data_IF_073750695797
#
_entry.id   IF_073750695797
#
_cell.length_a   1.000
_cell.length_b   1.000
_cell.length_c   1.000
_cell.angle_alpha   90.00
_cell.angle_beta   90.00
_cell.angle_gamma   90.00
#
_symmetry.space_group_name_H-M   'P 1'
#
loop_
_entity.id
_entity.type
_entity.pdbx_description
1 polymer ?
#
# COMPACT_ATOMS: atom_id res chain seq x y z
N UNK A 1 -45.31 -43.96 68.76
CA UNK A 1 -45.34 -43.16 67.67
C UNK A 1 -44.16 -42.41 68.11
N UNK A 2 -43.08 -42.40 67.51
CA UNK A 2 -41.59 -41.61 67.16
C UNK A 2 -41.08 -40.62 68.39
N UNK A 3 -40.20 -40.90 69.07
CA UNK A 3 -38.80 -40.33 68.29
C UNK A 3 -38.75 -38.61 68.58
N UNK A 4 -38.36 -38.00 69.76
CA UNK A 4 -36.84 -37.76 69.84
C UNK A 4 -36.47 -36.53 69.53
N UNK A 5 -35.80 -35.19 69.67
CA UNK A 5 -35.16 -34.18 69.24
C UNK A 5 -34.63 -33.73 68.30
N UNK A 6 -34.65 -32.67 67.77
CA UNK A 6 -33.43 -32.04 67.34
C UNK A 6 -33.46 -30.43 67.65
N UNK A 7 -32.18 -30.22 68.72
CA UNK A 7 -31.37 -28.67 68.93
C UNK A 7 -30.97 -28.46 67.73
N UNK A 8 -31.35 -27.08 66.81
CA UNK A 8 -30.42 -26.26 65.75
C UNK A 8 -30.62 -24.65 65.72
N UNK A 9 -29.02 -24.51 66.15
CA UNK A 9 -28.40 -23.04 65.79
C UNK A 9 -29.21 -22.83 64.54
N UNK A 10 -29.36 -21.35 64.61
CA UNK A 10 -29.37 -20.32 62.95
C UNK A 10 -27.93 -20.39 63.06
N UNK A 11 -27.65 -21.32 61.44
CA UNK A 11 -26.64 -20.98 61.01
C UNK A 11 -26.67 -20.48 59.52
N UNK A 12 -26.46 -19.23 59.03
CA UNK A 12 -25.87 -18.73 57.77
C UNK A 12 -26.45 -17.24 57.17
N UNK A 13 -25.42 -16.71 57.11
CA UNK A 13 -24.29 -16.83 55.95
C UNK A 13 -23.57 -15.37 56.30
N UNK A 14 -21.97 -15.25 55.88
CA UNK A 14 -21.62 -13.88 55.37
C UNK A 14 -21.84 -13.19 54.63
N UNK A 15 -22.55 -12.23 54.85
CA UNK A 15 -22.86 -11.26 53.23
C UNK A 15 -21.69 -11.23 52.86
N UNK A 16 -21.31 -11.72 51.47
CA UNK A 16 -19.89 -11.35 50.36
C UNK A 16 -20.28 -10.03 49.91
N UNK A 17 -19.65 -9.32 50.52
CA UNK A 17 -19.35 -8.38 49.69
C UNK A 17 -18.73 -8.23 48.30
N UNK A 18 -19.45 -8.04 47.37
CA UNK A 18 -18.03 -8.34 45.99
C UNK A 18 -18.08 -7.22 45.96
N UNK A 19 -16.18 -7.30 46.47
CA UNK A 19 -15.46 -6.39 46.56
C UNK A 19 -15.08 -6.48 44.85
N UNK A 20 -15.61 -6.09 43.56
CA UNK A 20 -14.69 -6.16 42.50
C UNK A 20 -13.92 -5.98 41.61
N UNK A 21 -13.42 -5.03 42.12
CA UNK A 21 -12.46 -3.87 41.39
C UNK A 21 -11.08 -4.03 41.57
N UNK A 22 -10.62 -4.30 42.57
CA UNK A 22 -9.20 -4.65 42.79
C UNK A 22 -8.40 -6.15 42.30
N UNK A 23 -9.33 -7.46 42.18
CA UNK A 23 -9.05 -8.77 42.35
C UNK A 23 -9.09 -9.28 41.13
N UNK A 24 -9.86 -8.41 39.77
CA UNK A 24 -9.51 -8.73 38.33
C UNK A 24 -8.29 -8.20 37.84
N UNK A 25 -7.16 -7.38 38.30
CA UNK A 25 -6.21 -6.78 37.67
C UNK A 25 -5.32 -7.77 37.93
N UNK A 26 -5.32 -8.56 39.43
CA UNK A 26 -4.31 -9.71 40.08
C UNK A 26 -4.26 -11.12 39.19
N UNK A 27 -5.73 -11.74 39.26
CA UNK A 27 -6.18 -12.56 38.30
C UNK A 27 -5.54 -12.31 36.84
N UNK A 28 -5.67 -11.23 36.17
CA UNK A 28 -5.38 -11.10 34.79
C UNK A 28 -3.65 -10.78 34.42
N UNK A 29 -3.01 -10.42 35.29
CA UNK A 29 -1.86 -10.70 35.96
C UNK A 29 -0.95 -11.73 35.80
N UNK A 30 -1.64 -12.66 36.91
CA UNK A 30 -1.49 -13.85 37.13
C UNK A 30 -1.55 -14.82 36.04
N UNK A 31 -2.52 -14.59 35.31
CA UNK A 31 -2.75 -15.32 33.85
C UNK A 31 -1.64 -15.51 32.50
N UNK A 32 -1.56 -14.17 32.38
CA UNK A 32 -0.58 -13.80 31.71
C UNK A 32 0.80 -13.93 32.17
N UNK A 33 1.46 -13.93 33.66
CA UNK A 33 2.51 -14.40 33.98
C UNK A 33 2.46 -16.09 33.38
N UNK A 34 1.82 -16.63 33.40
CA UNK A 34 1.31 -18.07 33.19
C UNK A 34 1.93 -18.47 31.45
N UNK A 35 0.91 -17.42 31.03
CA UNK A 35 0.51 -17.96 29.32
C UNK A 35 2.17 -17.17 28.94
N UNK A 36 2.48 -16.53 29.72
CA UNK A 36 4.49 -15.93 29.35
C UNK A 36 5.27 -17.08 29.38
N UNK A 37 4.87 -17.75 30.57
CA UNK A 37 5.78 -18.94 31.19
C UNK A 37 5.33 -20.11 29.76
N UNK A 38 4.97 -20.67 29.56
CA UNK A 38 4.16 -21.44 28.81
C UNK A 38 4.95 -21.15 27.43
N UNK A 39 4.32 -20.24 27.27
CA UNK A 39 4.94 -19.80 25.81
C UNK A 39 6.48 -19.80 25.89
N UNK A 40 6.98 -19.40 26.16
CA UNK A 40 8.36 -19.59 26.34
C UNK A 40 9.29 -21.25 26.65
N UNK A 41 8.44 -21.79 27.42
CA UNK A 41 8.95 -23.35 27.32
C UNK A 41 8.99 -23.78 25.95
N UNK A 42 6.96 -23.20 25.21
CA UNK A 42 6.77 -23.95 23.78
C UNK A 42 8.16 -23.35 22.44
N UNK A 43 8.22 -22.03 22.55
CA UNK A 43 9.86 -21.89 22.02
C UNK A 43 10.94 -22.19 22.27
N UNK A 44 11.15 -22.99 23.35
CA UNK A 44 12.66 -23.77 23.33
C UNK A 44 12.47 -24.95 22.97
N UNK A 45 11.24 -25.64 22.94
CA UNK A 45 11.23 -26.84 22.78
C UNK A 45 11.28 -27.04 20.91
N UNK A 46 10.47 -25.80 20.32
CA UNK A 46 10.47 -25.37 19.10
C UNK A 46 12.32 -25.23 18.51
N UNK A 47 12.70 -24.32 19.10
CA UNK A 47 13.81 -24.43 18.51
C UNK A 47 14.82 -25.52 18.51
N UNK A 48 14.69 -26.09 19.76
CA UNK A 48 15.84 -27.29 20.04
C UNK A 48 15.57 -28.85 18.78
N UNK A 49 13.84 -28.66 18.68
CA UNK A 49 13.40 -30.04 17.75
C UNK A 49 13.61 -29.57 16.37
N UNK A 50 13.10 -28.65 15.92
CA UNK A 50 12.81 -27.94 14.35
C UNK A 50 13.35 -26.78 14.62
N UNK A 51 14.57 -26.54 14.59
CA UNK A 51 15.37 -24.95 14.15
C UNK A 51 14.57 -24.23 13.16
N UNK A 52 15.02 -25.30 11.40
CA UNK A 52 14.38 -24.40 10.65
C UNK A 52 12.57 -23.47 10.63
N UNK A 53 11.90 -24.52 11.23
CA UNK A 53 10.72 -24.56 11.54
C UNK A 53 10.31 -23.24 12.57
N UNK A 54 11.45 -23.06 13.37
CA UNK A 54 11.49 -21.83 14.78
C UNK A 54 11.74 -21.21 13.93
N UNK A 55 12.57 -20.59 12.73
CA UNK A 55 12.73 -19.49 12.36
C UNK A 55 11.89 -18.68 11.32
N UNK A 56 10.80 -19.88 10.56
CA UNK A 56 9.39 -19.29 9.78
C UNK A 56 8.75 -18.69 10.96
N UNK A 57 8.00 -19.65 12.30
CA UNK A 57 7.64 -19.50 12.95
C UNK A 57 7.62 -18.02 13.68
N UNK A 58 8.97 -17.94 14.58
CA UNK A 58 9.60 -16.92 15.26
C UNK A 58 9.65 -15.41 14.39
N UNK A 59 9.38 -15.96 12.78
CA UNK A 59 9.29 -14.27 11.99
C UNK A 59 8.09 -14.46 11.93
N UNK A 60 7.09 -15.20 11.56
CA UNK A 60 5.43 -15.18 11.61
C UNK A 60 5.26 -14.47 12.88
N UNK A 61 5.24 -14.78 14.02
CA UNK A 61 4.69 -14.52 15.23
C UNK A 61 5.32 -12.73 15.64
N UNK A 62 6.40 -12.58 15.17
CA UNK A 62 6.84 -11.26 15.32
C UNK A 62 6.38 -10.24 14.07
N UNK A 63 6.02 -10.59 12.85
CA UNK A 63 4.92 -9.95 12.44
C UNK A 63 4.32 -9.40 12.28
N UNK A 64 3.09 -10.54 12.90
CA UNK A 64 1.83 -10.75 13.73
C UNK A 64 1.56 -9.95 14.55
N UNK A 65 2.71 -9.36 15.45
CA UNK A 65 2.96 -8.59 16.82
C UNK A 65 3.25 -7.40 16.48
N UNK A 66 3.67 -6.84 15.21
CA UNK A 66 3.98 -5.76 14.49
C UNK A 66 2.42 -5.27 13.95
N UNK A 67 1.79 -6.36 13.34
CA UNK A 67 0.73 -5.82 12.74
C UNK A 67 -0.27 -5.31 13.96
N UNK A 68 0.15 -6.21 14.55
CA UNK A 68 -1.56 -6.04 15.86
C UNK A 68 -1.08 -4.36 16.14
N UNK A 69 0.23 -4.19 16.41
CA UNK A 69 0.66 -2.55 17.10
C UNK A 69 0.39 -1.66 16.26
N UNK A 70 0.58 -1.59 14.68
CA UNK A 70 -0.05 -0.74 13.81
C UNK A 70 -1.54 -1.14 13.32
N UNK A 71 -2.21 -1.90 13.78
CA UNK A 71 -3.52 -1.88 13.77
C UNK A 71 -4.19 -1.08 15.55
N UNK A 72 -3.53 -1.19 16.12
CA UNK A 72 -3.92 -0.40 17.45
C UNK A 72 -3.26 1.25 16.90
N UNK A 73 -3.08 1.51 15.86
CA UNK A 73 -2.42 2.52 15.75
C UNK A 73 -3.32 3.43 14.80
N UNK A 74 -3.71 2.41 14.20
CA UNK A 74 -4.67 3.03 13.07
C UNK A 74 -5.99 2.96 13.14
N UNK A 75 -6.28 2.11 14.72
CA UNK A 75 -7.68 2.86 15.58
C UNK A 75 -7.04 4.11 15.92
N UNK A 76 -6.15 4.12 16.73
CA UNK A 76 -6.48 5.53 17.44
C UNK A 76 -6.85 6.57 16.32
N UNK A 77 -5.53 6.41 15.06
CA UNK A 77 -5.67 7.72 14.32
C UNK A 77 -7.37 8.11 13.60
N UNK A 78 -7.96 6.59 13.24
CA UNK A 78 -9.30 6.99 13.07
C UNK A 78 -10.16 7.32 14.21
N UNK A 79 -9.92 6.71 15.05
CA UNK A 79 -10.85 7.73 16.44
C UNK A 79 -10.37 8.95 16.16
N UNK A 80 -9.59 9.60 16.52
CA UNK A 80 -8.96 11.06 16.79
C UNK A 80 -9.65 11.58 15.25
N UNK A 81 -9.68 11.03 13.86
CA UNK A 81 -10.41 11.58 12.79
C UNK A 81 -12.16 11.53 13.10
N UNK A 82 -12.26 10.61 14.07
CA UNK A 82 -14.14 10.57 14.16
C UNK A 82 -14.40 11.59 15.55
N UNK A 83 -13.19 12.28 16.09
CA UNK A 83 -13.61 12.60 17.52
C UNK A 83 -13.57 14.44 16.63
N UNK A 84 -12.61 14.09 15.90
CA UNK A 84 -12.15 15.85 15.34
C UNK A 84 -13.01 16.29 14.44
N UNK A 85 -14.26 15.38 13.42
CA UNK A 85 -14.14 15.47 12.49
C UNK A 85 -13.42 15.95 11.55
N UNK A 86 -12.46 15.40 11.31
CA UNK A 86 -11.25 15.69 10.62
C UNK A 86 -11.29 14.67 8.88
N UNK A 87 -11.06 15.24 7.96
CA UNK A 87 -11.15 14.49 6.73
C UNK A 87 -9.71 14.04 6.52
N UNK A 88 -10.03 12.61 5.82
CA UNK A 88 -8.76 11.95 5.31
C UNK A 88 -7.25 13.02 4.53
N UNK A 89 -7.78 14.18 4.00
CA UNK A 89 -7.12 15.02 3.24
C UNK A 89 -6.32 16.33 3.84
N UNK A 90 -6.67 16.37 5.92
CA UNK A 90 -6.24 16.97 6.16
C UNK A 90 -5.18 16.50 7.16
N UNK A 91 -4.84 15.18 6.90
CA UNK A 91 -4.21 14.55 8.10
C UNK A 91 -2.50 14.46 7.98
N UNK A 92 -2.01 14.62 8.53
CA UNK A 92 -0.51 14.91 8.13
C UNK A 92 0.38 13.45 7.29
N UNK A 93 0.99 13.49 6.61
CA UNK A 93 1.83 12.96 5.46
C UNK A 93 2.09 11.29 6.35
N UNK A 94 2.58 11.31 7.55
CA UNK A 94 3.21 9.68 7.84
C UNK A 94 1.75 9.05 8.22
N UNK A 95 0.92 9.71 8.43
CA UNK A 95 -0.42 9.31 9.21
C UNK A 95 -1.35 8.42 8.17
N UNK A 96 -1.23 9.09 6.95
CA UNK A 96 -1.82 9.03 5.68
C UNK A 96 -1.47 8.00 4.98
N UNK A 97 0.17 7.98 4.74
CA UNK A 97 0.61 6.74 4.77
C UNK A 97 0.36 5.74 4.97
N UNK A 98 0.65 5.84 6.39
CA UNK A 98 -0.15 4.45 7.10
C UNK A 98 -1.15 3.67 6.87
N UNK A 99 -2.54 4.34 6.96
CA UNK A 99 -3.36 4.29 6.86
C UNK A 99 -3.60 3.32 5.52
N UNK A 100 -2.84 4.49 4.06
CA UNK A 100 -3.38 3.32 2.97
C UNK A 100 -2.18 2.76 3.04
N UNK A 101 -0.99 1.94 3.46
CA UNK A 101 -0.21 0.95 3.27
C UNK A 101 -1.20 -0.55 4.34
N UNK A 102 -1.85 -0.42 5.52
CA UNK A 102 -2.51 -1.22 6.50
C UNK A 102 -3.34 -1.40 5.50
N UNK A 103 -4.21 -0.12 4.79
CA UNK A 103 -5.72 -0.47 4.25
C UNK A 103 -5.47 -1.65 3.15
N UNK A 104 -3.99 -1.34 2.47
CA UNK A 104 -3.70 -2.02 1.71
C UNK A 104 -3.50 -3.92 1.61
N UNK A 105 -2.60 -4.31 2.71
CA UNK A 105 -2.54 -5.33 3.71
C UNK A 105 -3.75 -6.06 4.27
N UNK A 106 -4.67 -5.38 4.58
CA UNK A 106 -5.41 -5.69 5.02
C UNK A 106 -6.64 -6.14 4.15
N UNK A 107 -6.77 -5.78 2.94
CA UNK A 107 -7.25 -6.37 1.99
C UNK A 107 -6.72 -7.59 1.85
N UNK A 108 -5.08 -8.33 1.69
CA UNK A 108 -4.95 -9.39 1.60
C UNK A 108 -4.95 -10.19 2.65
N UNK A 109 -5.24 -9.43 3.82
CA UNK A 109 -4.88 -10.75 4.73
C UNK A 109 -6.20 -10.91 5.09
N UNK A 110 -7.63 -10.16 4.77
CA UNK A 110 -9.39 -10.50 5.23
C UNK A 110 -9.34 -12.16 4.43
N UNK A 111 -8.83 -11.79 3.48
CA UNK A 111 -9.62 -13.50 2.42
C UNK A 111 -8.18 -14.47 3.26
N UNK A 112 -7.54 -14.20 3.54
CA UNK A 112 -6.34 -15.40 4.32
C UNK A 112 -6.84 -15.76 5.78
N UNK A 113 -7.45 -14.93 6.28
CA UNK A 113 -8.23 -14.91 7.64
C UNK A 113 -9.30 -15.55 7.55
N UNK A 114 -10.61 -15.65 6.75
CA UNK A 114 -11.53 -16.21 6.68
C UNK A 114 -11.24 -17.69 5.84
N UNK A 115 -10.00 -17.83 5.15
CA UNK A 115 -9.93 -19.11 4.84
C UNK A 115 -8.82 -20.33 5.55
N UNK A 116 -8.75 -19.21 6.88
CA UNK A 116 -8.04 -19.88 7.59
C UNK A 116 -8.88 -20.12 9.31
N UNK A 117 -10.30 -19.81 9.09
CA UNK A 117 -11.42 -20.18 9.81
C UNK A 117 -12.03 -21.71 10.31
N UNK A 118 -11.52 -22.44 9.02
CA UNK A 118 -12.19 -23.82 9.09
C UNK A 118 -11.12 -25.03 9.70
N UNK A 119 -10.85 -25.59 10.28
CA UNK A 119 -9.86 -26.20 11.52
C UNK A 119 -9.13 -27.04 10.36
N UNK A 120 -9.55 -27.57 9.02
CA UNK A 120 -8.26 -28.42 8.32
C UNK A 120 -7.66 -26.92 7.39
N UNK A 121 -8.31 -26.19 7.00
CA UNK A 121 -7.64 -24.77 6.08
C UNK A 121 -6.53 -24.70 6.48
N UNK A 122 -6.42 -24.81 7.86
CA UNK A 122 -5.19 -24.13 8.47
C UNK A 122 -3.92 -24.70 7.77
N UNK A 123 -3.94 -25.95 7.64
CA UNK A 123 -2.16 -26.12 6.48
C UNK A 123 -2.20 -25.81 5.46
N UNK A 124 -3.56 -26.27 4.84
CA UNK A 124 -3.76 -25.04 3.16
C UNK A 124 -3.25 -23.74 3.29
N UNK A 125 -3.59 -22.95 4.35
CA UNK A 125 -3.30 -21.84 4.37
C UNK A 125 -2.00 -21.55 4.31
N UNK A 126 -1.30 -22.23 5.03
CA UNK A 126 0.53 -22.72 5.66
C UNK A 126 1.51 -22.82 4.40
N UNK A 127 0.48 -24.05 3.30
CA UNK A 127 0.95 -24.42 2.24
C UNK A 127 1.14 -23.33 0.98
N UNK A 128 -0.21 -22.86 1.04
CA UNK A 128 -0.54 -21.11 0.00
C UNK A 128 0.41 -20.52 0.50
N UNK A 129 1.12 -19.88 1.62
CA UNK A 129 1.69 -18.97 1.99
C UNK A 129 3.35 -19.42 1.70
N UNK A 130 3.40 -20.22 1.90
CA UNK A 130 4.73 -20.76 1.46
C UNK A 130 5.16 -20.74 -0.28
N UNK A 131 3.43 -21.70 -1.16
CA UNK A 131 3.92 -21.29 -2.77
C UNK A 131 3.85 -19.97 -3.18
N UNK A 132 2.61 -19.15 -2.67
CA UNK A 132 2.14 -17.61 -3.12
C UNK A 132 2.44 -16.40 -2.24
N UNK A 133 4.24 -16.34 -1.95
CA UNK A 133 3.91 -15.26 -0.52
C UNK A 133 3.67 -13.85 -0.94
N UNK A 134 3.89 -13.67 -2.53
CA UNK A 134 3.63 -12.24 -3.07
C UNK A 134 2.07 -12.25 -3.01
N UNK A 135 1.58 -12.92 -3.03
CA UNK A 135 0.06 -12.70 -2.80
C UNK A 135 -1.13 -13.17 -1.73
N UNK A 136 -0.04 -13.72 -1.15
CA UNK A 136 -1.01 -13.74 0.35
C UNK A 136 -0.29 -13.27 1.48
N UNK A 137 0.67 -13.03 1.06
CA UNK A 137 1.68 -12.47 2.95
C UNK A 137 1.60 -10.91 2.25
N UNK A 138 1.43 -10.36 3.84
CA UNK A 138 1.52 -8.80 4.02
C UNK A 138 3.15 -8.53 4.11
N UNK A 139 3.32 -7.17 3.50
CA UNK A 139 4.84 -6.51 3.44
C UNK A 139 5.53 -6.94 4.81
N UNK A 140 5.23 -6.91 6.01
CA UNK A 140 5.79 -7.05 6.87
C UNK A 140 6.49 -8.43 7.01
N UNK A 141 5.82 -9.66 6.44
CA UNK A 141 6.16 -10.94 6.22
C UNK A 141 7.60 -11.22 5.35
N UNK A 142 7.75 -10.00 4.28
CA UNK A 142 8.93 -10.81 3.60
C UNK A 142 10.37 -10.32 3.69
N UNK A 143 11.06 -10.62 3.65
CA UNK A 143 12.63 -10.67 3.53
C UNK A 143 12.77 -9.40 2.63
N UNK A 144 13.75 -8.57 3.07
CA UNK A 144 14.16 -7.96 2.41
C UNK A 144 14.59 -8.02 1.19
N UNK A 145 14.74 -9.09 0.90
CA UNK A 145 15.86 -9.34 -0.69
C UNK A 145 14.85 -9.68 -1.35
N UNK A 146 13.56 -10.74 -0.79
CA UNK A 146 11.99 -10.87 -1.07
C UNK A 146 11.30 -9.97 -1.59
N UNK A 147 11.41 -8.44 -0.72
CA UNK A 147 10.87 -7.46 -0.98
C UNK A 147 11.34 -6.77 -2.07
N UNK A 148 12.58 -6.72 -2.47
CA UNK A 148 13.47 -6.16 -3.81
C UNK A 148 13.14 -7.05 -4.80
N UNK A 149 12.75 -8.58 -4.63
CA UNK A 149 12.96 -9.40 -6.09
C UNK A 149 11.73 -8.74 -6.36
N UNK A 150 10.55 -9.00 -5.59
CA UNK A 150 8.99 -8.68 -5.73
C UNK A 150 8.66 -7.16 -6.30
N UNK A 151 9.59 -6.61 -5.77
CA UNK A 151 9.08 -4.81 -6.46
C UNK A 151 9.93 -4.51 -7.92
N UNK A 152 10.81 -5.35 -8.10
CA UNK A 152 11.28 -5.60 -9.43
C UNK A 152 10.11 -6.36 -10.83
N UNK A 153 9.84 -7.37 -10.06
CA UNK A 153 9.08 -8.45 -11.05
C UNK A 153 7.46 -7.31 -10.93
N UNK A 154 7.11 -6.65 -9.66
CA UNK A 154 6.16 -5.68 -10.25
C UNK A 154 6.55 -4.08 -11.07
N UNK A 155 7.99 -4.15 -11.57
CA UNK A 155 7.87 -3.05 -11.97
C UNK A 155 8.08 -3.64 -13.41
N UNK A 156 8.69 -4.64 -13.70
CA UNK A 156 8.84 -5.31 -14.97
C UNK A 156 6.90 -5.50 -15.25
N UNK A 157 6.24 -5.90 -14.99
CA UNK A 157 4.61 -6.14 -15.24
C UNK A 157 4.35 -5.09 -15.60
N UNK A 158 4.92 -3.70 -14.70
CA UNK A 158 4.34 -2.33 -15.00
C UNK A 158 4.80 -1.61 -16.56
N UNK A 159 6.14 -2.09 -16.44
CA UNK A 159 6.73 -1.85 -17.73
C UNK A 159 6.15 -2.40 -19.29
N UNK A 160 5.45 -3.38 -18.79
CA UNK A 160 5.11 -4.40 -19.91
C UNK A 160 3.18 -3.39 -20.14
N UNK A 161 3.20 -3.46 -19.19
CA UNK A 161 1.53 -2.60 -18.91
C UNK A 161 1.97 -1.01 -19.67
N UNK A 162 3.12 0.19 -20.07
CA UNK A 162 2.97 0.96 -19.87
C UNK A 162 3.11 1.24 -21.94
N UNK A 163 3.94 0.20 -22.16
CA UNK A 163 3.70 0.35 -24.03
C UNK A 163 2.23 0.07 -24.20
N UNK A 164 1.39 -0.17 -23.58
CA UNK A 164 0.45 -0.67 -24.05
C UNK A 164 -0.52 1.00 -23.94
N UNK A 165 -0.06 1.32 -22.81
CA UNK A 165 -0.44 2.62 -22.34
C UNK A 165 -0.32 3.98 -23.72
N UNK A 166 1.41 3.44 -24.17
CA UNK A 166 1.61 4.48 -24.69
C UNK A 166 1.33 4.31 -26.65
N UNK A 167 1.08 2.86 -26.69
CA UNK A 167 0.27 3.13 -28.10
C UNK A 167 -1.38 3.74 -28.08
N UNK A 168 -2.05 3.16 -26.60
CA UNK A 168 -3.09 4.16 -26.77
C UNK A 168 -3.11 5.39 -26.86
N UNK A 169 -2.18 6.39 -26.25
CA UNK A 169 -2.13 7.58 -26.14
C UNK A 169 -1.68 8.00 -27.91
N UNK A 170 -0.99 7.13 -27.96
CA UNK A 170 -0.32 7.53 -29.61
C UNK A 170 -2.18 7.66 -30.95
N UNK A 171 -2.68 6.64 -30.30
CA UNK A 171 -4.01 5.67 -31.06
C UNK A 171 -5.03 7.23 -30.92
N UNK A 172 -4.88 7.73 -29.77
CA UNK A 172 -5.81 8.46 -29.15
C UNK A 172 -5.45 10.29 -29.81
N UNK A 173 -4.34 10.23 -29.86
CA UNK A 173 -3.91 11.55 -30.25
C UNK A 173 -4.35 12.11 -31.66
N UNK A 174 -4.47 11.44 -32.45
CA UNK A 174 -5.23 11.46 -34.01
C UNK A 174 -6.69 12.00 -33.83
N UNK A 175 -7.35 12.11 -32.54
CA UNK A 175 -8.73 12.88 -32.27
C UNK A 175 -9.08 14.31 -32.42
N UNK A 176 -7.94 14.69 -31.33
CA UNK A 176 -8.16 16.27 -30.92
C UNK A 176 -8.47 17.05 -32.84
N UNK A 177 -9.15 17.77 -32.81
CA UNK A 177 -9.32 19.05 -33.05
C UNK A 177 -8.16 19.70 -34.11
N UNK A 178 -7.24 20.20 -32.62
CA UNK A 178 -6.49 21.01 -32.50
C UNK A 178 -4.84 20.30 -33.07
N UNK A 179 -4.48 21.05 -34.60
CA UNK A 179 -3.55 20.30 -34.61
C UNK A 179 -1.75 20.99 -34.08
N UNK A 180 -2.19 21.61 -33.71
CA UNK A 180 -0.64 22.10 -32.69
C UNK A 180 -0.41 21.32 -31.47
N UNK A 181 -1.83 21.14 -30.76
CA UNK A 181 -1.56 20.13 -29.49
C UNK A 181 -1.84 18.98 -29.92
N UNK A 182 -2.07 18.29 -31.16
CA UNK A 182 -1.84 16.86 -32.11
C UNK A 182 -0.53 16.23 -31.98
N UNK A 183 0.26 17.43 -32.76
CA UNK A 183 1.45 16.89 -32.84
C UNK A 183 2.39 17.03 -31.71
N UNK A 184 2.19 18.25 -31.13
CA UNK A 184 2.79 18.15 -29.74
C UNK A 184 2.39 16.84 -28.65
N UNK A 185 1.48 16.58 -28.65
CA UNK A 185 1.15 14.78 -28.08
C UNK A 185 2.16 14.06 -28.62
N UNK A 186 2.07 14.11 -30.39
CA UNK A 186 2.79 12.93 -31.13
C UNK A 186 3.92 12.94 -31.24
N UNK A 187 4.72 14.34 -30.62
CA UNK A 187 6.21 14.45 -30.54
C UNK A 187 6.45 13.88 -28.84
N UNK A 188 5.57 14.00 -28.01
CA UNK A 188 5.47 13.46 -26.74
C UNK A 188 6.12 12.02 -26.44
N UNK A 189 4.92 11.45 -27.21
CA UNK A 189 4.78 10.00 -27.30
C UNK A 189 5.95 9.39 -27.66
N UNK A 190 6.66 9.91 -28.94
CA UNK A 190 7.80 9.53 -29.96
C UNK A 190 8.79 9.54 -28.85
N UNK A 191 8.84 10.67 -28.29
CA UNK A 191 10.01 11.36 -27.30
C UNK A 191 10.29 9.85 -26.30
N UNK A 192 8.98 9.86 -25.65
CA UNK A 192 8.99 8.43 -24.86
C UNK A 192 9.49 7.36 -25.43
N UNK A 193 8.78 6.92 -26.25
CA UNK A 193 9.39 5.39 -27.14
C UNK A 193 10.52 5.32 -27.30
N UNK A 194 11.43 6.49 -27.72
CA UNK A 194 12.80 6.61 -27.99
C UNK A 194 13.35 6.81 -26.92
N UNK A 195 13.12 6.64 -25.27
CA UNK A 195 13.65 6.35 -24.01
C UNK A 195 14.06 7.85 -23.66
N UNK A 196 13.57 9.18 -24.28
CA UNK A 196 13.90 10.44 -24.01
C UNK A 196 13.18 10.60 -23.01
N UNK A 197 13.29 12.10 -22.17
CA UNK A 197 12.16 12.67 -21.02
C UNK A 197 12.07 13.68 -21.29
N UNK A 198 10.67 14.06 -21.28
CA UNK A 198 9.95 14.72 -21.38
C UNK A 198 10.03 15.61 -20.19
N UNK A 199 10.35 17.16 -20.45
CA UNK A 199 10.32 18.23 -19.39
C UNK A 199 9.17 18.12 -18.60
N UNK A 200 9.50 18.93 -17.67
CA UNK A 200 8.07 19.17 -16.67
C UNK A 200 7.61 20.52 -17.58
N UNK A 201 7.73 21.51 -18.01
CA UNK A 201 7.24 22.85 -19.15
C UNK A 201 6.82 21.91 -20.40
N UNK A 202 7.35 21.13 -21.16
CA UNK A 202 6.71 20.45 -22.01
C UNK A 202 5.24 19.46 -21.94
N UNK A 203 5.35 18.70 -20.44
CA UNK A 203 3.97 18.31 -19.84
C UNK A 203 3.13 19.03 -19.63
N UNK A 204 3.64 20.41 -18.88
CA UNK A 204 2.14 20.86 -18.36
C UNK A 204 1.54 21.90 -19.59
N UNK A 205 2.25 21.71 -20.90
CA UNK A 205 1.78 22.54 -22.16
C UNK A 205 0.43 21.55 -22.65
N UNK A 206 0.59 20.30 -22.23
CA UNK A 206 -0.04 19.41 -23.08
C UNK A 206 -1.72 18.92 -21.79
N UNK A 207 -1.32 19.73 -20.91
CA UNK A 207 -2.76 19.22 -19.50
C UNK A 207 -4.33 19.61 -20.00
N UNK A 208 -4.34 20.93 -20.93
CA UNK A 208 -5.63 20.72 -21.22
C UNK A 208 -6.62 19.73 -22.17
N UNK A 209 -5.18 18.84 -22.60
CA UNK A 209 -6.01 17.64 -23.68
C UNK A 209 -6.52 16.19 -22.54
N UNK A 210 -6.53 16.75 -21.40
CA UNK A 210 -6.82 15.58 -20.29
C UNK A 210 -8.27 15.76 -20.00
N UNK A 211 -8.28 17.30 -19.54
CA UNK A 211 -9.56 17.73 -18.76
C UNK A 211 -10.85 17.22 -19.68
N UNK A 212 -11.27 16.72 -20.82
CA UNK A 212 -11.79 16.44 -21.70
C UNK A 212 -11.71 15.08 -22.24
N UNK A 213 -12.35 15.50 -23.59
CA UNK A 213 -12.16 14.59 -24.85
C UNK A 213 -10.90 15.18 -25.75
N UNK A 214 -10.06 13.95 -26.26
CA UNK A 214 -10.61 12.50 -26.13
C UNK A 214 -9.61 11.90 -25.17
N UNK A 215 -8.62 12.66 -24.05
CA UNK A 215 -7.88 11.64 -23.03
C UNK A 215 -8.47 11.48 -21.66
N UNK A 216 -9.51 12.18 -21.11
CA UNK A 216 -10.20 12.53 -19.97
C UNK A 216 -10.58 10.69 -19.82
N UNK A 217 -10.62 10.51 -18.40
CA UNK A 217 -10.54 9.24 -17.32
C UNK A 217 -11.94 8.70 -17.65
N UNK A 218 -12.64 9.98 -17.61
CA UNK A 218 -14.17 9.19 -18.21
C UNK A 218 -14.90 8.72 -19.61
N UNK A 219 -13.51 9.00 -20.57
CA UNK A 219 -13.77 8.95 -22.39
C UNK A 219 -12.90 7.67 -22.54
N UNK A 220 -11.81 7.60 -22.06
CA UNK A 220 -10.75 6.40 -21.99
C UNK A 220 -11.85 5.04 -21.77
N UNK A 221 -11.40 3.81 -22.30
CA UNK A 221 -12.39 2.88 -22.96
C UNK A 221 -11.51 1.49 -22.78
N UNK A 222 -10.65 1.30 -23.15
CA UNK A 222 -9.85 0.17 -23.15
C UNK A 222 -8.58 0.41 -22.13
N UNK A 223 -8.19 1.66 -22.26
CA UNK A 223 -6.78 1.82 -21.56
C UNK A 223 -7.27 2.21 -19.87
N UNK A 224 -8.57 2.19 -19.26
CA UNK A 224 -8.19 2.21 -18.22
C UNK A 224 -7.95 0.80 -17.48
N UNK A 225 -7.83 -0.54 -18.01
CA UNK A 225 -7.57 -1.68 -17.59
C UNK A 225 -5.84 -1.81 -17.65
N UNK A 226 -5.62 -1.24 -18.54
CA UNK A 226 -3.91 -0.99 -18.79
C UNK A 226 -3.45 -0.13 -17.67
N UNK A 227 -4.29 1.17 -17.47
CA UNK A 227 -3.98 2.22 -16.29
C UNK A 227 -4.39 1.05 -15.16
N UNK A 228 -4.74 0.26 -14.47
CA UNK A 228 -5.28 -0.42 -13.54
C UNK A 228 -4.32 -1.31 -13.37
N UNK A 229 -3.72 -1.96 -14.03
CA UNK A 229 -2.34 -3.02 -14.31
C UNK A 229 -1.04 -2.31 -14.01
N UNK A 230 -0.92 -0.87 -14.36
CA UNK A 230 -0.11 -0.06 -13.98
C UNK A 230 -0.12 0.25 -12.34
N UNK A 231 -1.00 1.03 -12.12
CA UNK A 231 -1.18 1.29 -10.58
C UNK A 231 -1.36 -0.21 -9.68
N UNK A 232 -1.56 -0.86 -10.05
CA UNK A 232 -1.49 -2.86 -9.25
C UNK A 232 -3.19 -2.54 -8.51
N UNK A 233 -4.41 -2.35 -9.34
CA UNK A 233 -5.49 -2.47 -8.88
C UNK A 233 -6.26 -3.40 -9.87
N UNK A 234 -6.98 -3.73 -8.88
CA UNK A 234 -8.02 -4.93 -9.39
C UNK A 234 -8.48 -4.93 -10.90
N UNK A 235 -7.99 -5.30 -11.73
CA UNK A 235 -8.27 -5.55 -13.44
C UNK A 235 -9.69 -6.11 -13.52
N UNK A 236 -9.90 -7.34 -12.82
CA UNK A 236 -11.80 -8.19 -13.60
C UNK A 236 -12.48 -7.12 -12.77
N UNK A 237 -12.17 -5.96 -12.34
CA UNK A 237 -13.82 -5.24 -12.30
C UNK A 237 -14.43 -4.74 -13.29
N UNK A 238 -15.78 -4.51 -13.39
CA UNK A 238 -16.75 -3.94 -14.62
C UNK A 238 -16.31 -2.54 -14.59
N UNK A 239 -15.53 -1.67 -16.19
CA UNK A 239 -15.19 -1.05 -16.70
C UNK A 239 -15.80 0.49 -15.16
N UNK A 240 -17.18 0.50 -15.49
CA UNK A 240 -17.60 1.66 -14.38
C UNK A 240 -16.60 1.86 -12.71
N UNK A 241 -16.75 0.66 -12.33
CA UNK A 241 -16.36 0.11 -11.04
C UNK A 241 -14.49 0.66 -11.10
N UNK A 242 -13.76 0.24 -12.07
CA UNK A 242 -12.88 0.51 -12.52
C UNK A 242 -12.56 1.97 -12.29
N UNK A 243 -13.52 2.95 -13.10
CA UNK A 243 -12.60 4.03 -13.30
C UNK A 243 -13.31 4.90 -11.77
N UNK A 244 -14.37 4.02 -10.89
CA UNK A 244 -14.25 4.93 -9.85
C UNK A 244 -12.93 4.84 -8.75
N UNK A 245 -12.17 3.40 -8.95
CA UNK A 245 -11.33 3.02 -8.09
C UNK A 245 -10.06 3.46 -8.56
N UNK A 246 -9.84 4.00 -9.66
CA UNK A 246 -8.69 4.40 -10.39
C UNK A 246 -8.55 5.72 -10.34
N UNK A 247 -9.97 6.86 -10.07
CA UNK A 247 -9.99 8.10 -9.46
C UNK A 247 -10.19 8.13 -7.95
N UNK A 248 -10.43 7.47 -7.36
CA UNK A 248 -10.06 7.07 -6.01
C UNK A 248 -8.54 6.92 -4.95
N UNK A 249 -8.23 6.06 -5.88
CA UNK A 249 -6.57 5.93 -6.33
C UNK A 249 -5.76 7.01 -6.17
N UNK A 250 -6.22 7.86 -7.19
CA UNK A 250 -5.56 9.22 -8.03
C UNK A 250 -5.28 9.88 -6.53
N UNK A 251 -6.41 10.11 -6.20
CA UNK A 251 -7.30 11.38 -5.16
C UNK A 251 -6.39 10.40 -4.44
N UNK A 252 -5.99 9.57 -3.43
CA UNK A 252 -5.38 9.35 -2.65
C UNK A 252 -3.98 9.89 -2.41
N UNK A 253 -3.15 9.21 -3.51
CA UNK A 253 -1.91 9.48 -4.23
C UNK A 253 -1.69 11.01 -4.33
N UNK A 254 -2.70 12.26 -4.95
CA UNK A 254 -2.90 13.40 -4.56
C UNK A 254 -2.74 14.39 -3.66
N UNK A 255 -3.95 13.62 -2.27
CA UNK A 255 -3.57 13.82 -1.01
C UNK A 255 -2.32 13.88 -0.61
N UNK A 256 -1.72 12.70 -0.59
CA UNK A 256 -0.31 12.50 -0.01
C UNK A 256 0.53 13.73 -0.79
N UNK A 257 0.65 13.53 -2.04
CA UNK A 257 1.45 14.66 -2.75
C UNK A 257 1.35 16.08 -1.63
N UNK A 258 0.02 16.36 -1.44
CA UNK A 258 0.07 17.49 -0.68
C UNK A 258 0.48 17.79 0.65
N UNK A 259 -0.14 16.80 1.30
CA UNK A 259 0.63 16.60 2.37
C UNK A 259 1.81 16.78 2.40
N UNK A 260 3.11 15.67 1.88
CA UNK A 260 4.36 15.70 1.91
C UNK A 260 5.01 16.83 1.37
N UNK A 261 4.25 17.37 0.39
CA UNK A 261 4.90 19.10 -0.18
C UNK A 261 4.54 20.31 1.54
N UNK A 262 3.73 19.85 2.46
CA UNK A 262 3.58 20.22 3.77
C UNK A 262 4.61 19.78 4.52
N UNK A 263 4.74 18.54 4.83
CA UNK A 263 6.42 18.26 5.21
C UNK A 263 7.27 18.43 4.99
N UNK A 264 7.70 18.48 3.70
CA UNK A 264 8.56 18.92 3.14
C UNK A 264 9.44 17.39 2.56
N UNK A 265 10.27 17.30 1.65
CA UNK A 265 11.14 16.48 0.99
C UNK A 265 12.42 15.97 1.71
N UNK A 266 12.76 16.96 2.54
CA UNK A 266 13.86 16.87 3.26
C UNK A 266 14.34 16.28 4.31
N UNK A 267 12.76 16.10 4.88
CA UNK A 267 12.76 15.51 6.14
C UNK A 267 12.14 13.97 5.96
N UNK A 268 12.51 13.68 5.18
CA UNK A 268 12.04 12.03 4.68
C UNK A 268 12.99 11.56 5.17
N UNK A 269 12.41 10.31 5.87
CA UNK A 269 13.53 9.32 5.68
C UNK A 269 13.70 8.46 4.79
N UNK A 270 14.78 7.37 4.48
CA UNK A 270 15.19 6.75 3.39
C UNK A 270 13.94 5.86 3.04
N UNK A 271 13.34 5.14 3.97
CA UNK A 271 12.05 4.25 3.90
C UNK A 271 11.38 4.73 3.26
N UNK A 272 10.60 6.39 3.53
CA UNK A 272 9.84 7.18 3.40
C UNK A 272 10.00 7.72 2.03
N UNK A 273 11.61 7.31 1.26
CA UNK A 273 11.26 8.27 -0.20
C UNK A 273 11.57 7.20 -1.10
N UNK A 274 11.24 5.67 -0.67
CA UNK A 274 9.91 4.65 -1.57
C UNK A 274 9.11 4.90 -1.68
N UNK A 275 7.98 6.03 -1.56
CA UNK A 275 7.78 6.51 -2.02
C UNK A 275 7.19 6.80 -3.28
N UNK A 276 8.18 7.04 -3.65
CA UNK A 276 8.82 6.99 -5.23
C UNK A 276 7.67 5.93 -6.07
N UNK A 277 8.15 4.79 -5.69
CA UNK A 277 7.59 3.64 -5.93
C UNK A 277 6.05 3.74 -6.63
N UNK A 278 5.73 3.81 -5.42
CA UNK A 278 3.79 3.99 -5.50
C UNK A 278 3.61 4.97 -6.46
N UNK A 279 4.23 5.99 -6.91
CA UNK A 279 4.29 7.15 -8.01
C UNK A 279 4.71 6.42 -9.38
N UNK A 280 5.57 5.90 -9.54
CA UNK A 280 6.00 4.78 -10.51
C UNK A 280 7.47 4.36 -10.79
N UNK A 281 8.25 4.93 -10.03
CA UNK A 281 9.41 5.49 -10.23
C UNK A 281 10.48 4.33 -9.14
N UNK A 282 11.37 2.96 -10.02
CA UNK A 282 11.57 2.11 -9.31
C UNK A 282 12.73 2.22 -8.33
N UNK A 283 12.36 2.67 -7.06
CA UNK A 283 13.29 2.74 -6.18
C UNK A 283 14.17 2.03 -5.21
N UNK A 284 14.09 0.63 -6.01
CA UNK A 284 15.19 -0.29 -5.46
C UNK A 284 16.43 -0.05 -5.83
N UNK A 285 16.67 0.17 -6.90
CA UNK A 285 18.18 0.55 -6.76
C UNK A 285 18.88 1.89 -6.92
N UNK A 286 18.01 2.74 -6.62
CA UNK A 286 18.58 4.65 -6.92
C UNK A 286 18.91 4.89 -4.96
N UNK A 287 19.87 5.89 -5.28
CA UNK A 287 20.21 6.44 -3.79
C UNK A 287 18.83 7.25 -3.24
N UNK A 288 18.94 7.29 -2.04
CA UNK A 288 17.67 8.09 -1.69
C UNK A 288 17.30 9.67 -2.09
N UNK A 289 19.00 10.16 -2.12
CA UNK A 289 18.76 11.68 -2.45
C UNK A 289 18.34 11.85 -3.88
N UNK A 290 18.92 10.69 -4.94
CA UNK A 290 18.15 10.64 -5.93
C UNK A 290 16.68 10.63 -6.09
N UNK A 291 16.36 9.67 -5.08
CA UNK A 291 14.98 9.52 -5.39
C UNK A 291 14.17 11.12 -4.38
N UNK A 292 14.75 11.56 -3.58
CA UNK A 292 14.29 12.85 -3.18
C UNK A 292 13.97 14.12 -4.12
N UNK A 293 15.78 14.31 -5.15
CA UNK A 293 15.50 15.28 -5.94
C UNK A 293 13.79 14.83 -6.90
N UNK A 294 13.97 13.63 -7.17
CA UNK A 294 12.86 13.03 -8.36
C UNK A 294 12.03 13.54 -7.72
N UNK A 295 11.42 13.24 -6.40
CA UNK A 295 10.24 13.55 -5.51
C UNK A 295 9.81 15.24 -5.72
N UNK A 296 10.99 15.73 -5.33
CA UNK A 296 10.58 17.23 -5.52
C UNK A 296 10.33 17.46 -6.75
N UNK A 297 10.83 16.94 -8.03
CA UNK A 297 10.30 17.64 -9.22
C UNK A 297 8.73 16.83 -9.85
N UNK A 298 9.13 15.65 -9.25
CA UNK A 298 7.41 15.16 -9.21
C UNK A 298 6.24 15.59 -8.71
N UNK A 299 6.44 16.47 -7.21
CA UNK A 299 5.35 17.17 -6.49
C UNK A 299 5.12 18.94 -7.31
N UNK A 300 6.36 19.28 -7.44
CA UNK A 300 6.53 20.53 -8.43
C UNK A 300 5.60 20.61 -10.07
N UNK A 301 5.03 19.27 -10.21
CA UNK A 301 4.16 18.90 -11.28
C UNK A 301 2.93 18.90 -10.84
N UNK A 302 2.58 17.51 -9.84
CA UNK A 302 0.95 17.11 -9.51
C UNK A 302 0.43 18.40 -8.61
N UNK A 303 0.79 19.16 -7.82
CA UNK A 303 0.27 20.18 -7.05
C UNK A 303 -0.06 21.63 -7.70
N UNK A 304 0.64 21.55 -9.22
CA UNK A 304 0.36 22.52 -10.30
C UNK A 304 -0.83 22.02 -10.35
N UNK A 305 -1.07 20.60 -11.11
CA UNK A 305 -2.46 20.42 -11.69
C UNK A 305 -3.64 20.90 -10.56
N UNK A 306 -4.88 20.77 -11.24
CA UNK A 306 -5.77 21.18 -10.23
C UNK A 306 -6.93 20.29 -9.95
N UNK A 307 -7.99 20.56 -9.14
CA UNK A 307 -8.86 19.43 -8.56
C UNK A 307 -9.70 18.76 -9.85
N UNK A 308 -9.93 19.46 -11.19
CA UNK A 308 -10.62 18.96 -12.07
C UNK A 308 -9.82 18.55 -12.86
N UNK A 309 -8.43 18.43 -12.90
CA UNK A 309 -7.55 18.04 -14.29
C UNK A 309 -7.01 16.46 -13.33
N UNK A 310 -7.16 16.19 -12.67
CA UNK A 310 -6.48 14.82 -12.12
C UNK A 310 -6.56 13.71 -13.12
N UNK A 311 -6.92 13.74 -14.04
CA UNK A 311 -6.98 12.70 -15.31
C UNK A 311 -5.82 12.82 -16.11
N UNK A 312 -5.07 13.91 -16.00
CA UNK A 312 -3.59 13.88 -16.31
C UNK A 312 -3.05 13.29 -15.28
N UNK A 313 -2.71 13.10 -14.13
CA UNK A 313 -1.92 12.41 -13.21
C UNK A 313 -1.69 10.79 -13.85
N UNK A 314 -2.98 10.38 -14.41
CA UNK A 314 -3.37 9.11 -15.17
C UNK A 314 -2.30 9.05 -16.39
N UNK A 315 -1.90 10.05 -16.88
CA UNK A 315 -1.38 9.69 -18.29
C UNK A 315 -0.03 10.39 -18.03
N UNK A 316 0.03 11.28 -17.30
CA UNK A 316 1.63 11.82 -17.20
C UNK A 316 2.36 10.96 -15.99
N UNK A 317 1.87 10.32 -15.10
CA UNK A 317 2.33 8.80 -14.68
C UNK A 317 2.60 7.59 -15.79
N UNK A 318 1.33 7.86 -16.47
CA UNK A 318 2.15 6.85 -17.65
C UNK A 318 3.23 7.39 -18.79
N UNK A 319 3.38 9.03 -19.00
CA UNK A 319 4.50 9.33 -19.25
C UNK A 319 5.77 9.81 -18.80
N UNK A 320 5.81 10.06 -17.39
CA UNK A 320 6.92 10.40 -16.55
C UNK A 320 7.25 9.04 -16.20
N UNK A 321 7.08 7.66 -16.28
CA UNK A 321 7.60 7.07 -15.80
C UNK A 321 9.05 6.49 -16.46
N UNK A 322 9.52 6.91 -17.76
CA UNK A 322 10.68 7.20 -18.00
C UNK A 322 11.72 7.69 -17.13
N UNK A 323 11.21 8.76 -16.16
CA UNK A 323 12.08 9.73 -15.46
C UNK A 323 13.42 8.90 -15.00
N UNK A 324 14.26 8.44 -15.23
CA UNK A 324 15.63 8.24 -14.92
C UNK A 324 16.04 9.42 -14.83
N UNK A 325 16.47 10.42 -13.72
CA UNK A 325 17.49 11.57 -13.67
C UNK A 325 18.78 10.93 -13.44
N UNK A 326 19.47 11.84 -14.85
CA UNK A 326 20.80 11.76 -15.03
C UNK A 326 21.53 12.79 -14.58
N UNK A 327 22.44 12.52 -13.72
CA UNK A 327 23.59 13.93 -13.09
C UNK A 327 24.87 12.89 -13.63
N UNK A 328 25.65 13.28 -14.49
CA UNK A 328 26.71 13.05 -14.42
C UNK A 328 27.68 11.93 -14.29
N UNK A 329 27.99 11.14 -14.86
CA UNK A 329 29.06 10.07 -14.61
C UNK A 329 28.70 8.80 -14.30
N UNK A 330 28.33 8.24 -15.13
CA UNK A 330 28.48 6.53 -15.31
C UNK A 330 27.68 5.38 -15.27
N UNK A 331 26.59 5.31 -16.37
CA UNK A 331 25.63 4.24 -16.46
C UNK A 331 24.41 4.07 -15.43
N UNK A 332 23.32 3.34 -15.46
CA UNK A 332 22.84 2.50 -15.95
C UNK A 332 21.35 2.05 -16.76
N UNK A 333 21.27 1.81 -17.86
CA UNK A 333 20.52 1.36 -18.62
C UNK A 333 18.84 0.62 -17.91
N UNK A 334 17.71 0.57 -17.59
CA UNK A 334 16.51 -0.55 -17.97
C UNK A 334 15.80 0.36 -18.66
N UNK A 335 15.27 0.88 -20.25
CA UNK A 335 15.10 0.22 -21.46
C UNK A 335 13.46 0.95 -21.12
N UNK A 336 13.06 1.31 -22.33
CA UNK A 336 12.28 1.25 -23.39
C UNK A 336 12.81 1.28 -24.23
N UNK A 337 13.78 -0.33 -24.72
CA UNK A 337 14.65 -0.87 -25.99
C UNK A 337 13.29 -1.45 -26.55
N UNK A 338 12.52 -0.23 -27.21
CA UNK A 338 11.20 -0.83 -28.44
C UNK A 338 12.43 -0.86 -29.06
N UNK A 339 13.49 -2.50 -29.67
CA UNK A 339 13.60 -3.11 -30.69
C UNK A 339 15.06 -4.02 -30.50
N UNK A 340 14.44 -5.27 -30.09
CA UNK A 340 15.00 -6.79 -30.79
C UNK A 340 13.85 -7.53 -30.74
#
# INVERSE_FOLDING_TARGET
MERIAELGCPFRLPVCHFSSKANSNKLTSALVSKIKYLNHLYERYLERKFPRFYQLYSTFLKGLQIFFSEAKEIRRIKADMSNKNIQFHQLPYREMERLRQFRRDLIKAIPVGILSLPPFANYFVLLLMYLFPRQLLIRHFWTPKQQAEFLNTYHNMRREAYTEVIDGLTHLSHVPDDPQLRQWMLYLCKKVQEGLHPDITELKAVRSLFVGHPFGIQQLTVQHKVLSRVLFLTTRLPSFFLRNRLRSHLSEVHYLDQAMVKLGVSQLTDEEAQACYTRGLNSVHLDPEDCRLWLNQWLSLSCSLREFLWDISLVLSGVKILISWSSNQGNFSVVVNVRH
#
